data_IF_954955775275
#
_entry.id   IF_954955775275
#
_cell.length_a   1.000
_cell.length_b   1.000
_cell.length_c   1.000
_cell.angle_alpha   90.00
_cell.angle_beta   90.00
_cell.angle_gamma   90.00
#
_symmetry.space_group_name_H-M   'P 1'
#
loop_
_entity.id
_entity.type
_entity.pdbx_description
1 polymer ?
#
# COMPACT_ATOMS: atom_id res chain seq x y z
N UNK A 1 8.50 25.39 -51.57
CA UNK A 1 7.29 25.26 -50.77
C UNK A 1 7.03 24.04 -49.75
N UNK A 2 6.98 24.08 -48.48
CA UNK A 2 7.03 22.77 -47.54
C UNK A 2 5.66 22.89 -47.13
N UNK A 3 4.40 21.92 -47.50
CA UNK A 3 3.15 22.19 -46.94
C UNK A 3 3.78 22.17 -45.75
N UNK A 4 2.58 22.85 -45.01
CA UNK A 4 2.23 22.90 -43.18
C UNK A 4 1.68 21.38 -42.86
N UNK A 5 2.66 20.59 -42.02
CA UNK A 5 2.00 19.12 -41.27
C UNK A 5 0.71 19.48 -41.23
N UNK A 6 -0.28 19.29 -41.15
CA UNK A 6 -1.51 18.83 -40.70
C UNK A 6 -1.97 19.32 -39.15
N UNK A 7 -2.74 19.50 -38.53
CA UNK A 7 -2.82 19.82 -37.08
C UNK A 7 -3.13 18.35 -36.69
N UNK A 8 -2.40 18.10 -35.12
CA UNK A 8 -2.72 16.75 -34.81
C UNK A 8 -4.07 16.00 -34.32
N UNK A 9 -4.31 15.14 -34.89
CA UNK A 9 -5.64 14.55 -34.69
C UNK A 9 -5.90 14.99 -32.99
N UNK A 10 -6.77 15.73 -32.41
CA UNK A 10 -7.04 15.97 -31.06
C UNK A 10 -8.03 14.25 -31.24
N UNK A 11 -7.49 13.92 -30.13
CA UNK A 11 -8.58 12.88 -29.58
C UNK A 11 -9.61 12.99 -29.25
N UNK A 12 -10.82 12.61 -29.82
CA UNK A 12 -12.24 13.21 -28.96
C UNK A 12 -12.36 13.19 -27.82
N UNK A 13 -12.90 13.92 -26.93
CA UNK A 13 -12.65 13.93 -25.69
C UNK A 13 -13.49 12.86 -24.65
N UNK A 14 -12.77 12.08 -23.53
CA UNK A 14 -12.98 11.11 -23.46
C UNK A 14 -14.94 10.97 -23.60
N UNK A 15 -15.65 10.23 -23.22
CA UNK A 15 -17.15 9.26 -23.82
C UNK A 15 -17.31 9.57 -21.99
N UNK A 16 -18.28 9.97 -21.44
CA UNK A 16 -18.46 10.38 -20.25
C UNK A 16 -18.71 9.09 -19.47
N UNK A 17 -18.30 8.85 -18.47
CA UNK A 17 -18.18 7.49 -17.40
C UNK A 17 -19.78 7.18 -17.29
N UNK A 18 -20.07 6.21 -17.91
CA UNK A 18 -21.49 5.45 -16.99
C UNK A 18 -21.55 5.63 -15.74
N UNK A 19 -23.38 5.66 -15.11
CA UNK A 19 -23.17 6.60 -14.02
C UNK A 19 -22.90 5.14 -12.66
N UNK A 20 -22.57 4.02 -12.91
CA UNK A 20 -21.83 3.78 -12.17
C UNK A 20 -20.18 3.43 -12.31
N UNK A 21 -19.82 3.94 -13.28
CA UNK A 21 -18.44 3.90 -12.90
C UNK A 21 -17.33 3.99 -12.09
N UNK A 22 -18.04 5.11 -11.24
CA UNK A 22 -16.76 5.61 -10.27
C UNK A 22 -17.27 4.53 -8.94
N UNK A 23 -18.69 4.53 -8.21
CA UNK A 23 -18.67 3.19 -7.35
C UNK A 23 -18.07 2.10 -7.85
N UNK A 24 -18.32 1.21 -9.19
CA UNK A 24 -17.35 0.25 -9.19
C UNK A 24 -15.99 0.17 -8.97
N UNK A 25 -15.81 1.53 -9.88
CA UNK A 25 -14.00 1.75 -9.47
C UNK A 25 -13.70 1.39 -8.11
N UNK A 26 -14.46 2.17 -7.33
CA UNK A 26 -13.84 2.48 -6.05
C UNK A 26 -14.75 0.70 -5.28
N UNK A 27 -15.26 0.02 -5.71
CA UNK A 27 -15.57 -2.00 -5.34
C UNK A 27 -14.27 -2.59 -6.12
N UNK A 28 -14.28 -2.02 -6.87
CA UNK A 28 -12.45 -3.08 -7.75
C UNK A 28 -11.37 -2.78 -6.93
N UNK A 29 -11.29 -1.16 -6.63
CA UNK A 29 -10.08 -0.88 -5.72
C UNK A 29 -10.40 -1.52 -3.74
N UNK A 30 -11.49 -1.56 -3.40
CA UNK A 30 -11.97 -1.66 -2.50
C UNK A 30 -11.81 -3.56 -2.17
N UNK A 31 -12.06 -4.26 -3.43
CA UNK A 31 -11.83 -5.53 -3.48
C UNK A 31 -10.53 -6.30 -3.57
N UNK A 32 -9.79 -5.28 -4.60
CA UNK A 32 -8.03 -5.71 -4.60
C UNK A 32 -7.45 -5.26 -3.41
N UNK A 33 -7.58 -4.11 -2.38
CA UNK A 33 -7.50 -3.79 -1.14
C UNK A 33 -7.77 -5.15 -0.10
N UNK A 34 -8.72 -5.23 -0.67
CA UNK A 34 -9.24 -6.79 0.48
C UNK A 34 -8.22 -7.91 0.42
N UNK A 35 -7.97 -8.57 -1.04
CA UNK A 35 -7.67 -9.42 -1.17
C UNK A 35 -5.87 -9.56 -0.77
N UNK A 36 -5.22 -8.07 -0.99
CA UNK A 36 -4.15 -7.70 -0.54
C UNK A 36 -3.77 -7.47 0.97
N UNK A 37 -4.70 -6.75 1.48
CA UNK A 37 -4.36 -6.59 3.25
C UNK A 37 -4.93 -7.88 3.99
N UNK A 38 -6.30 -8.45 3.90
CA UNK A 38 -6.57 -9.41 4.56
C UNK A 38 -5.19 -10.55 4.81
N UNK A 39 -4.58 -10.98 3.53
CA UNK A 39 -3.22 -11.84 4.41
C UNK A 39 -2.24 -11.02 4.46
N UNK A 40 -1.70 -9.66 4.52
CA UNK A 40 -0.46 -9.48 5.12
C UNK A 40 -0.95 -9.00 7.05
N UNK A 41 -2.05 -8.60 7.11
CA UNK A 41 -2.65 -8.27 8.34
C UNK A 41 -2.56 -9.43 9.58
N UNK A 42 -3.22 -10.60 8.76
CA UNK A 42 -3.31 -11.45 9.82
C UNK A 42 -3.19 -12.75 9.27
N UNK A 43 -3.16 -13.39 7.81
CA UNK A 43 -3.34 -14.52 7.51
C UNK A 43 -2.34 -15.15 7.26
N UNK A 44 -0.98 -14.78 6.59
CA UNK A 44 0.01 -14.88 6.35
C UNK A 44 0.78 -15.11 7.55
N UNK A 45 0.34 -14.31 8.78
CA UNK A 45 1.50 -14.65 10.07
C UNK A 45 1.12 -15.77 10.49
N UNK A 46 -0.47 -16.41 10.29
CA UNK A 46 -1.60 -17.54 10.90
C UNK A 46 -1.11 -18.95 10.27
N UNK A 47 -1.02 -18.35 8.18
CA UNK A 47 -0.21 -19.54 7.62
C UNK A 47 1.31 -19.74 8.03
N UNK A 48 1.97 -18.97 8.09
CA UNK A 48 3.92 -19.40 8.92
C UNK A 48 3.47 -20.26 10.02
N UNK A 49 2.86 -19.58 11.24
CA UNK A 49 3.03 -20.79 12.29
C UNK A 49 2.25 -21.90 12.07
N UNK A 50 1.02 -22.36 10.97
CA UNK A 50 1.06 -23.55 10.77
C UNK A 50 2.05 -23.93 10.31
N UNK A 51 2.48 -23.71 9.19
CA UNK A 51 3.92 -24.43 8.59
C UNK A 51 4.98 -24.28 9.18
N UNK A 52 5.18 -23.28 9.69
CA UNK A 52 7.26 -23.21 9.87
C UNK A 52 7.75 -23.13 11.62
N UNK A 53 6.57 -23.12 12.35
CA UNK A 53 6.82 -23.08 14.01
C UNK A 53 7.83 -22.47 14.42
N UNK A 54 8.80 -22.88 14.80
CA UNK A 54 10.02 -21.80 15.70
C UNK A 54 10.29 -20.88 14.66
N UNK A 55 10.75 -21.15 13.83
CA UNK A 55 10.99 -20.20 11.97
C UNK A 55 9.72 -19.24 11.85
N UNK A 56 8.64 -19.12 12.38
CA UNK A 56 7.83 -18.27 11.64
C UNK A 56 7.90 -16.85 11.35
N UNK A 57 8.88 -16.37 12.20
CA UNK A 57 9.36 -14.31 12.17
C UNK A 57 10.09 -14.54 11.07
N UNK A 58 10.50 -15.62 10.63
CA UNK A 58 11.85 -15.76 9.28
C UNK A 58 11.01 -15.93 8.34
N UNK A 59 10.14 -16.58 8.28
CA UNK A 59 9.31 -17.40 7.21
C UNK A 59 8.34 -16.25 7.14
N UNK A 60 7.68 -15.58 7.71
CA UNK A 60 7.45 -14.49 7.62
C UNK A 60 7.69 -12.97 6.80
N UNK A 61 8.98 -13.00 7.44
CA UNK A 61 10.04 -12.02 7.04
C UNK A 61 10.13 -12.19 5.29
N UNK A 62 10.41 -13.26 4.95
CA UNK A 62 10.78 -13.58 3.78
C UNK A 62 9.97 -13.93 2.39
N UNK A 63 8.27 -14.24 3.33
CA UNK A 63 7.28 -13.82 2.20
C UNK A 63 6.78 -12.47 1.85
N UNK A 64 6.35 -12.26 3.58
CA UNK A 64 5.99 -10.51 2.94
C UNK A 64 6.91 -9.23 2.45
N UNK A 65 8.47 -9.46 2.38
CA UNK A 65 9.50 -9.05 2.09
C UNK A 65 9.89 -9.30 0.60
N UNK A 66 9.62 -10.19 0.38
CA UNK A 66 9.77 -10.96 -1.53
C UNK A 66 8.62 -10.33 -2.00
N UNK A 67 7.63 -10.16 -1.16
CA UNK A 67 6.18 -10.20 -2.30
C UNK A 67 5.97 -8.78 -2.10
N UNK A 68 6.38 -8.01 -1.53
CA UNK A 68 6.36 -6.97 -1.66
C UNK A 68 7.01 -6.00 -2.64
N UNK A 69 8.45 -6.81 -2.54
CA UNK A 69 9.47 -6.16 -4.19
C UNK A 69 8.97 -6.34 -5.55
N UNK A 70 7.94 -7.41 -5.37
CA UNK A 70 7.01 -8.02 -6.80
C UNK A 70 5.85 -7.13 -6.46
N UNK A 71 5.34 -6.14 -5.69
CA UNK A 71 4.14 -5.00 -5.67
C UNK A 71 5.01 -4.02 -6.21
N UNK A 72 6.14 -3.74 -5.77
CA UNK A 72 6.79 -2.46 -6.26
C UNK A 72 7.01 -2.01 -7.23
N UNK A 73 7.20 -3.39 -8.14
CA UNK A 73 7.89 -3.19 -9.87
C UNK A 73 6.72 -3.53 -10.70
N UNK A 74 5.11 -4.30 -9.66
CA UNK A 74 4.12 -4.63 -11.19
C UNK A 74 3.26 -3.69 -10.95
N UNK A 75 3.32 -2.83 -9.76
CA UNK A 75 2.23 -1.70 -10.00
C UNK A 75 2.58 -1.09 -11.17
N UNK A 76 4.01 -0.22 -11.77
CA UNK A 76 4.29 0.81 -12.30
C UNK A 76 4.75 -0.37 -13.65
N UNK A 77 4.94 -1.36 -13.90
CA UNK A 77 5.32 -2.45 -14.90
C UNK A 77 4.69 -2.33 -16.03
N UNK A 78 3.05 -3.11 -14.97
CA UNK A 78 1.83 -3.53 -15.57
C UNK A 78 0.67 -1.89 -16.22
N UNK A 79 0.77 -0.78 -15.37
CA UNK A 79 0.57 0.19 -15.93
C UNK A 79 1.23 0.64 -17.16
N UNK A 80 2.53 0.28 -17.53
CA UNK A 80 2.99 0.59 -18.94
C UNK A 80 2.49 -0.53 -19.41
N UNK A 81 2.59 -1.66 -19.36
CA UNK A 81 2.08 -2.88 -20.57
C UNK A 81 0.84 -2.29 -20.81
N UNK A 82 -0.12 -1.90 -19.92
CA UNK A 82 -1.31 -1.90 -20.31
C UNK A 82 -1.87 -0.71 -21.50
N UNK A 83 -0.98 0.41 -21.28
CA UNK A 83 -0.85 1.51 -22.14
C UNK A 83 -0.43 1.21 -23.26
N UNK A 84 -0.14 -0.14 -23.78
CA UNK A 84 0.45 -0.62 -24.78
C UNK A 84 -0.34 -1.28 -25.38
N UNK A 85 -1.59 -2.14 -24.49
CA UNK A 85 -2.01 -3.46 -25.12
C UNK A 85 -2.88 -3.08 -25.94
N UNK A 86 -2.72 -3.25 -27.13
CA UNK A 86 -3.64 -3.66 -28.46
C UNK A 86 -4.51 -4.91 -28.20
N UNK A 87 -5.81 -4.83 -27.81
CA UNK A 87 -6.68 -6.13 -27.50
C UNK A 87 -7.76 -5.92 -28.11
N UNK A 88 -8.66 -6.86 -28.39
CA UNK A 88 -9.71 -7.18 -28.73
C UNK A 88 -11.01 -6.77 -27.52
N UNK A 89 -10.60 -7.05 -26.37
CA UNK A 89 -11.13 -7.00 -24.90
C UNK A 89 -11.18 -5.64 -24.47
N UNK A 90 -10.22 -4.82 -25.69
CA UNK A 90 -9.84 -3.49 -24.64
C UNK A 90 -8.26 -3.47 -23.88
N UNK A 91 -7.90 -1.85 -23.68
CA UNK A 91 -6.30 -1.79 -23.28
C UNK A 91 -5.95 -2.25 -21.70
N UNK A 92 -6.89 -1.80 -21.01
CA UNK A 92 -6.71 -2.22 -19.45
C UNK A 92 -7.91 -3.76 -18.76
N UNK A 93 -8.86 -4.02 -19.49
CA UNK A 93 -9.68 -4.96 -19.42
C UNK A 93 -8.72 -6.70 -19.21
N UNK A 94 -7.54 -6.72 -19.90
CA UNK A 94 -7.06 -7.65 -19.75
C UNK A 94 -6.32 -8.19 -18.78
N UNK A 95 -5.60 -6.78 -18.24
CA UNK A 95 -4.68 -7.21 -17.33
C UNK A 95 -5.70 -6.83 -15.75
N UNK A 96 -7.50 -6.18 -15.83
CA UNK A 96 -7.98 -6.55 -14.80
C UNK A 96 -8.79 -8.22 -14.35
N UNK A 97 -8.82 -8.40 -15.58
CA UNK A 97 -9.42 -10.04 -15.76
C UNK A 97 -8.28 -10.60 -15.25
N UNK A 98 -7.06 -11.11 -16.00
CA UNK A 98 -6.55 -11.83 -15.75
C UNK A 98 -5.42 -11.90 -14.22
N UNK A 99 -5.61 -10.36 -13.94
CA UNK A 99 -5.08 -10.36 -12.52
C UNK A 99 -6.29 -11.28 -11.34
N UNK A 100 -7.59 -10.56 -11.48
CA UNK A 100 -8.53 -11.14 -10.93
C UNK A 100 -8.13 -12.70 -10.79
N UNK A 101 -8.22 -13.57 -12.18
CA UNK A 101 -8.19 -14.87 -11.95
C UNK A 101 -7.21 -15.26 -11.17
N UNK A 102 -5.91 -14.72 -11.71
CA UNK A 102 -4.83 -15.45 -11.19
C UNK A 102 -4.48 -15.05 -9.69
N UNK A 103 -4.96 -13.97 -9.36
CA UNK A 103 -4.50 -13.47 -8.06
C UNK A 103 -5.90 -14.39 -7.39
N UNK A 104 -7.29 -14.79 -7.29
CA UNK A 104 -7.64 -15.56 -6.82
C UNK A 104 -6.94 -17.09 -6.84
N UNK A 105 -7.10 -17.66 -7.89
CA UNK A 105 -5.64 -18.67 -7.87
C UNK A 105 -4.82 -18.82 -6.93
N UNK A 106 -3.86 -17.71 -6.86
CA UNK A 106 -2.60 -17.59 -6.11
C UNK A 106 -3.65 -17.46 -4.60
N UNK A 107 -3.94 -16.89 -4.08
CA UNK A 107 -4.33 -16.78 -2.64
C UNK A 107 -5.49 -18.30 -2.19
N UNK A 108 -5.70 -18.78 -3.30
CA UNK A 108 -6.04 -20.35 -2.95
C UNK A 108 -5.11 -20.87 -2.73
N UNK A 109 -4.15 -21.13 -3.81
CA UNK A 109 -2.61 -22.39 -3.71
C UNK A 109 -2.35 -21.60 -2.08
N UNK A 110 -1.90 -20.21 -1.41
CA UNK A 110 -1.39 -19.95 -0.33
C UNK A 110 -2.58 -20.67 0.99
N UNK A 111 -3.72 -20.49 0.66
CA UNK A 111 -5.00 -21.49 1.44
C UNK A 111 -4.61 -22.17 1.49
N UNK A 112 -4.43 -23.24 0.83
CA UNK A 112 -4.17 -24.98 0.93
C UNK A 112 -2.56 -25.18 0.88
N UNK A 113 -1.79 -24.46 0.49
CA UNK A 113 0.25 -24.35 0.92
C UNK A 113 0.53 -25.21 2.28
N UNK A 114 1.31 -26.39 2.30
CA UNK A 114 1.69 -27.12 3.32
C UNK A 114 3.30 -26.71 3.42
N UNK A 115 3.80 -25.95 2.37
CA UNK A 115 5.15 -25.28 2.17
C UNK A 115 5.27 -24.29 2.25
N UNK A 116 6.19 -23.16 3.06
CA UNK A 116 6.22 -21.82 3.44
C UNK A 116 6.84 -21.15 1.79
N UNK A 117 7.78 -21.96 0.87
CA UNK A 117 8.36 -22.11 -0.48
C UNK A 117 6.53 -21.37 -1.02
N UNK A 118 5.67 -22.76 -0.98
CA UNK A 118 4.62 -22.36 -2.17
C UNK A 118 3.96 -21.27 -1.63
N UNK A 119 3.89 -20.93 -0.48
CA UNK A 119 3.30 -19.80 0.38
C UNK A 119 4.11 -18.40 -0.32
N UNK A 120 5.04 -18.61 -0.59
CA UNK A 120 5.92 -17.36 -1.00
C UNK A 120 6.02 -17.05 -2.38
N UNK A 121 5.74 -18.53 -3.30
CA UNK A 121 5.08 -17.84 -4.57
C UNK A 121 3.95 -17.71 -4.95
N UNK A 122 3.01 -18.67 -4.11
CA UNK A 122 1.74 -18.20 -4.62
C UNK A 122 1.66 -16.25 -4.04
N UNK A 123 2.03 -15.66 -3.01
CA UNK A 123 2.17 -14.75 -2.30
C UNK A 123 2.77 -13.98 -3.68
N UNK A 124 3.78 -14.04 -4.48
CA UNK A 124 4.21 -12.96 -5.22
C UNK A 124 3.47 -13.09 -6.15
N UNK A 125 2.76 -14.11 -6.66
CA UNK A 125 1.71 -14.40 -7.90
C UNK A 125 0.50 -13.31 -7.21
N UNK A 126 0.14 -13.20 -6.15
CA UNK A 126 -0.95 -12.61 -5.65
C UNK A 126 -0.40 -11.06 -5.90
N UNK A 127 0.28 -10.94 -5.36
CA UNK A 127 0.60 -9.52 -5.12
C UNK A 127 0.83 -9.00 -6.46
N UNK A 128 1.45 -9.33 -7.55
CA UNK A 128 1.57 -9.16 -9.12
C UNK A 128 -0.01 -8.92 -9.56
N UNK A 129 -0.52 -9.69 -9.23
CA UNK A 129 -2.17 -9.96 -10.14
C UNK A 129 -3.09 -8.90 -9.39
N UNK A 130 -2.59 -8.68 -8.27
CA UNK A 130 -3.89 -7.55 -7.60
C UNK A 130 -3.48 -6.41 -7.55
N UNK A 131 -2.07 -6.34 -8.12
CA UNK A 131 -1.48 -4.72 -8.67
C UNK A 131 -1.54 -4.04 -9.61
N UNK A 132 -1.67 -5.49 -10.72
CA UNK A 132 -2.17 -5.72 -12.09
C UNK A 132 -3.57 -4.84 -12.19
N UNK A 133 -4.53 -5.78 -11.29
CA UNK A 133 -5.98 -5.20 -11.27
C UNK A 133 -5.89 -3.73 -10.81
N UNK A 134 -5.27 -3.16 -9.69
CA UNK A 134 -5.02 -1.59 -9.09
C UNK A 134 -4.59 -0.65 -10.08
N UNK A 135 -3.43 -0.97 -10.70
CA UNK A 135 -2.56 -0.46 -11.81
C UNK A 135 -3.61 -0.12 -13.44
N UNK A 136 -4.34 -1.31 -13.44
CA UNK A 136 -5.31 -1.20 -14.94
C UNK A 136 -6.39 -0.11 -14.47
N UNK A 137 -7.03 -0.77 -13.30
CA UNK A 137 -8.06 0.04 -12.77
C UNK A 137 -7.99 1.39 -12.74
N UNK A 138 -6.98 2.01 -11.93
CA UNK A 138 -6.68 3.15 -10.96
C UNK A 138 -6.02 4.13 -12.58
N UNK A 139 -5.68 3.19 -13.80
CA UNK A 139 -5.76 4.21 -15.63
C UNK A 139 -6.87 4.50 -15.83
N UNK A 140 -8.03 3.62 -15.35
CA UNK A 140 -9.14 4.63 -16.10
C UNK A 140 -9.43 5.83 -15.49
N UNK A 141 -9.10 6.19 -14.62
CA UNK A 141 -9.26 7.66 -14.17
C UNK A 141 -9.25 9.06 -14.96
N UNK A 142 -7.73 9.07 -15.24
CA UNK A 142 -7.29 9.82 -16.25
C UNK A 142 -8.15 9.72 -17.60
N UNK A 143 -8.36 8.18 -17.83
CA UNK A 143 -8.75 7.70 -19.52
C UNK A 143 -10.11 8.10 -19.61
N UNK A 144 -11.02 8.35 -18.46
CA UNK A 144 -12.36 8.76 -18.50
C UNK A 144 -12.85 9.20 -17.62
N UNK A 145 -12.43 9.91 -16.37
CA UNK A 145 -13.21 11.08 -15.66
C UNK A 145 -12.76 12.27 -16.23
N UNK A 146 -13.80 13.50 -16.14
CA UNK A 146 -13.59 14.37 -16.83
C UNK A 146 -12.71 14.86 -15.43
N UNK A 147 -11.64 16.13 -15.72
CA UNK A 147 -10.86 16.23 -14.77
C UNK A 147 -11.29 17.19 -13.94
N UNK A 148 -12.30 17.75 -13.88
CA UNK A 148 -12.99 18.53 -12.70
C UNK A 148 -13.90 17.35 -11.80
N UNK A 149 -13.70 16.34 -12.55
CA UNK A 149 -14.40 15.20 -11.34
C UNK A 149 -13.63 13.73 -10.89
N UNK A 150 -12.30 14.16 -11.21
CA UNK A 150 -10.79 12.83 -10.94
C UNK A 150 -10.98 13.27 -9.23
N UNK A 151 -11.22 14.14 -8.42
CA UNK A 151 -10.72 14.18 -6.80
C UNK A 151 -12.10 13.80 -6.48
N UNK A 152 -13.14 13.62 -7.10
CA UNK A 152 -14.29 12.54 -6.57
C UNK A 152 -13.95 11.36 -6.66
N UNK A 153 -13.56 11.07 -7.73
CA UNK A 153 -13.92 9.50 -8.25
C UNK A 153 -11.87 9.04 -7.19
N UNK A 154 -10.82 9.76 -7.14
CA UNK A 154 -9.91 9.52 -6.41
C UNK A 154 -10.37 9.23 -4.71
N UNK A 155 -11.27 10.50 -4.26
CA UNK A 155 -11.65 10.25 -2.88
C UNK A 155 -12.45 8.64 -2.66
N UNK A 156 -13.76 8.40 -3.57
CA UNK A 156 -13.91 7.12 -3.63
C UNK A 156 -12.98 5.96 -3.78
N UNK A 157 -12.02 5.89 -4.17
CA UNK A 157 -10.86 4.94 -4.17
C UNK A 157 -10.13 5.26 -3.12
N UNK A 158 -9.98 6.23 -2.53
CA UNK A 158 -9.54 6.06 -0.96
C UNK A 158 -9.84 5.69 -0.27
N UNK A 159 -10.98 5.68 0.04
CA UNK A 159 -12.01 5.06 1.37
C UNK A 159 -12.12 3.62 0.72
N UNK A 160 -11.30 2.96 0.11
CA UNK A 160 -11.05 1.43 -0.34
C UNK A 160 -10.21 0.64 0.92
N UNK A 161 -8.84 1.71 0.83
CA UNK A 161 -8.16 1.31 1.61
C UNK A 161 -8.23 0.30 3.38
N UNK A 162 -8.84 2.13 4.15
CA UNK A 162 -8.77 2.01 5.17
C UNK A 162 -10.24 0.63 5.48
N UNK A 163 -11.46 0.70 5.15
CA UNK A 163 -12.48 -0.35 4.63
C UNK A 163 -12.11 -1.89 4.33
N UNK A 164 -11.13 -1.76 3.70
CA UNK A 164 -10.26 -3.02 3.69
C UNK A 164 -9.49 -3.51 4.56
N UNK A 165 -9.34 -2.97 5.44
CA UNK A 165 -8.29 -2.88 6.59
C UNK A 165 -9.33 -3.58 7.54
N UNK A 166 -10.75 -2.63 7.82
CA UNK A 166 -11.46 -3.26 8.43
C UNK A 166 -12.15 -4.41 8.30
N UNK A 167 -12.79 -4.76 6.74
CA UNK A 167 -13.76 -6.14 6.56
C UNK A 167 -12.71 -7.02 6.73
N UNK A 168 -11.28 -7.12 6.14
CA UNK A 168 -9.84 -8.05 6.39
C UNK A 168 -9.96 -8.31 7.50
N UNK A 169 -9.69 -7.86 8.23
CA UNK A 169 -9.49 -7.98 9.79
C UNK A 169 -10.75 -8.91 10.34
N UNK A 170 -11.81 -8.14 10.80
CA UNK A 170 -13.25 -8.77 10.86
C UNK A 170 -13.21 -10.41 9.98
N UNK A 171 -13.14 -10.25 8.81
CA UNK A 171 -13.09 -11.30 8.51
C UNK A 171 -11.90 -12.62 8.26
N UNK A 172 -10.91 -12.64 8.55
CA UNK A 172 -10.14 -13.31 9.37
C UNK A 172 -10.38 -13.87 10.65
N UNK A 173 -11.16 -12.81 11.62
CA UNK A 173 -11.79 -13.43 12.77
C UNK A 173 -13.18 -13.87 12.56
N UNK A 174 -13.64 -14.28 11.70
CA UNK A 174 -14.88 -14.81 11.72
C UNK A 174 -14.95 -16.67 10.30
N UNK A 175 -13.46 -16.24 9.99
CA UNK A 175 -13.48 -17.39 8.93
C UNK A 175 -12.26 -18.64 10.27
N UNK A 176 -12.79 -19.83 10.31
CA UNK A 176 -12.00 -20.77 10.81
C UNK A 176 -10.89 -21.45 9.91
N UNK A 177 -10.95 -21.67 8.59
CA UNK A 177 -10.24 -22.52 7.84
C UNK A 177 -9.54 -21.72 7.23
N UNK A 178 -8.11 -22.17 6.89
CA UNK A 178 -7.05 -21.41 6.93
C UNK A 178 -7.27 -21.19 4.87
N UNK A 179 -7.61 -22.45 4.32
CA UNK A 179 -8.51 -21.88 3.20
C UNK A 179 -9.41 -20.70 2.75
N UNK A 180 -10.31 -20.44 3.97
CA UNK A 180 -11.39 -19.42 3.32
C UNK A 180 -10.58 -18.05 4.00
N UNK A 181 -9.74 -17.42 4.72
CA UNK A 181 -9.40 -16.92 5.38
C UNK A 181 -8.49 -16.04 3.85
N UNK A 182 -7.70 -16.85 2.85
CA UNK A 182 -7.30 -16.39 2.05
C UNK A 182 -8.21 -16.43 0.66
N UNK A 183 -9.09 -17.68 0.17
CA UNK A 183 -10.21 -17.44 -0.59
C UNK A 183 -11.39 -16.55 -0.74
N UNK A 184 -11.91 -16.28 0.40
CA UNK A 184 -13.11 -15.65 0.29
C UNK A 184 -12.53 -13.84 -0.07
N UNK A 185 -12.00 -13.39 0.71
CA UNK A 185 -11.86 -12.06 0.52
C UNK A 185 -11.33 -11.94 -0.96
N UNK A 186 -10.25 -12.83 -1.16
CA UNK A 186 -9.96 -13.13 -2.67
C UNK A 186 -10.95 -12.98 -3.69
N UNK A 187 -11.97 -13.92 -3.48
CA UNK A 187 -12.84 -14.39 -4.34
C UNK A 187 -13.79 -13.20 -4.73
N UNK A 188 -14.09 -12.39 -3.37
CA UNK A 188 -14.62 -11.26 -3.05
C UNK A 188 -13.76 -10.24 -4.14
N UNK A 189 -12.94 -10.04 -3.77
CA UNK A 189 -12.13 -9.58 -4.52
C UNK A 189 -11.67 -9.59 -6.58
N UNK A 190 -11.74 -10.52 -6.43
CA UNK A 190 -11.97 -11.03 -7.72
C UNK A 190 -13.07 -10.50 -8.49
N UNK A 191 -14.34 -10.83 -7.73
CA UNK A 191 -15.92 -10.59 -8.24
C UNK A 191 -15.66 -9.29 -8.40
N UNK A 192 -15.80 -8.54 -7.54
CA UNK A 192 -15.23 -6.94 -7.56
C UNK A 192 -15.22 -5.90 -8.57
N UNK A 193 -13.82 -7.02 -9.06
CA UNK A 193 -12.63 -6.52 -10.31
C UNK A 193 -13.19 -6.84 -11.55
N UNK A 194 -14.26 -8.21 -11.46
CA UNK A 194 -14.60 -8.53 -12.70
C UNK A 194 -15.27 -7.73 -13.07
N UNK A 195 -16.26 -7.51 -12.49
CA UNK A 195 -17.85 -6.42 -12.45
C UNK A 195 -17.12 -5.38 -12.89
N UNK A 196 -16.13 -4.60 -12.20
CA UNK A 196 -15.83 -3.27 -12.96
C UNK A 196 -15.51 -3.19 -14.41
N UNK A 197 -14.67 -4.65 -14.83
CA UNK A 197 -13.93 -4.96 -15.90
C UNK A 197 -14.84 -4.99 -17.05
N UNK A 198 -16.25 -5.89 -16.25
CA UNK A 198 -17.92 -5.81 -17.58
C UNK A 198 -18.34 -4.62 -17.61
N UNK A 199 -18.01 -3.78 -16.87
CA UNK A 199 -18.47 -2.35 -16.99
C UNK A 199 -18.01 -1.39 -17.49
N UNK A 200 -16.87 -1.45 -17.31
CA UNK A 200 -15.83 -0.84 -18.34
C UNK A 200 -15.93 -0.24 -19.77
N UNK A 201 -16.03 0.57 -19.94
CA UNK A 201 -16.32 1.19 -21.65
C UNK A 201 -14.93 1.44 -21.98
N UNK A 202 -13.58 0.28 -22.16
CA UNK A 202 -12.06 0.14 -22.20
C UNK A 202 -12.13 0.59 -23.76
N UNK A 203 -11.32 1.68 -23.89
CA UNK A 203 -10.26 2.00 -24.74
C UNK A 203 -9.63 1.09 -25.62
N UNK A 204 -9.61 0.91 -27.11
CA UNK A 204 -9.72 -0.23 -28.56
C UNK A 204 -8.67 0.46 -28.71
N UNK A 205 -7.47 -0.37 -28.95
CA UNK A 205 -5.94 0.84 -29.71
C UNK A 205 -5.96 -0.16 -31.03
N UNK A 206 -6.18 0.40 -32.05
CA UNK A 206 -6.10 -0.11 -33.35
C UNK A 206 -4.56 -0.86 -33.62
N UNK A 207 -3.74 -0.12 -32.74
CA UNK A 207 -2.01 -0.36 -33.25
C UNK A 207 -1.40 -0.72 -31.50
N UNK A 208 -0.57 -1.69 -31.41
CA UNK A 208 0.35 -1.29 -29.97
C UNK A 208 1.32 -0.44 -30.36
N UNK A 209 1.69 1.38 -29.57
CA UNK A 209 2.41 2.24 -29.40
C UNK A 209 3.90 1.71 -29.44
N UNK A 210 4.40 2.60 -31.03
CA UNK A 210 5.87 2.25 -31.72
C UNK A 210 7.08 2.11 -30.55
N UNK A 211 7.73 1.19 -30.37
CA UNK A 211 8.83 1.72 -29.34
C UNK A 211 8.99 0.16 -28.59
N UNK A 212 10.21 0.58 -28.47
CA UNK A 212 10.24 -1.03 -27.09
C UNK A 212 10.43 -0.10 -25.64
N UNK A 213 9.94 -1.25 -24.95
CA UNK A 213 10.01 -0.83 -23.33
C UNK A 213 11.67 -1.23 -23.27
N UNK A 214 12.37 -0.20 -23.02
CA UNK A 214 13.83 0.19 -22.53
C UNK A 214 13.86 -0.49 -20.72
N UNK A 215 14.40 -1.63 -20.50
CA UNK A 215 14.66 -1.95 -18.98
C UNK A 215 15.49 -0.40 -18.31
N UNK A 216 16.19 -0.01 -19.29
CA UNK A 216 17.23 1.05 -18.99
C UNK A 216 16.62 2.14 -18.43
N UNK A 217 15.66 2.60 -19.27
CA UNK A 217 14.74 3.95 -19.01
C UNK A 217 13.70 3.98 -18.16
N UNK A 218 13.19 2.19 -17.44
CA UNK A 218 12.20 1.70 -16.76
C UNK A 218 13.03 2.08 -15.34
N UNK A 219 13.97 1.65 -15.34
CA UNK A 219 15.12 1.48 -13.77
C UNK A 219 15.51 2.61 -13.79
N UNK A 220 15.91 3.50 -14.91
CA UNK A 220 16.51 4.64 -14.63
C UNK A 220 15.14 6.32 -14.02
N UNK A 221 13.81 5.31 -14.29
CA UNK A 221 12.97 6.43 -13.72
C UNK A 221 12.80 6.10 -12.04
N UNK A 222 13.69 5.18 -11.34
CA UNK A 222 13.56 5.23 -9.98
C UNK A 222 14.63 5.63 -9.46
N UNK A 223 15.30 6.42 -10.24
CA UNK A 223 16.52 7.28 -9.56
C UNK A 223 16.88 8.64 -9.70
N UNK A 224 17.28 8.85 -8.71
CA UNK A 224 17.49 10.54 -8.57
C UNK A 224 18.95 10.49 -8.23
N UNK A 225 19.15 12.30 -7.90
CA UNK A 225 20.20 12.36 -7.49
C UNK A 225 20.06 13.38 -6.05
N UNK A 226 20.01 12.68 -4.72
CA UNK A 226 20.09 13.89 -3.71
C UNK A 226 20.71 14.73 -3.71
N UNK A 227 22.20 14.81 -4.03
CA UNK A 227 22.93 16.17 -3.53
C UNK A 227 22.63 17.11 -5.13
N UNK A 228 21.90 16.80 -5.88
CA UNK A 228 21.24 17.74 -7.03
C UNK A 228 19.93 18.35 -6.43
N UNK A 229 19.12 17.70 -5.93
CA UNK A 229 17.85 17.84 -5.45
C UNK A 229 17.33 17.62 -3.69
N UNK A 230 18.48 18.43 -3.02
CA UNK A 230 18.61 17.70 -1.22
C UNK A 230 17.09 17.88 -0.73
N UNK A 231 16.14 18.84 -1.30
CA UNK A 231 14.72 18.95 -0.03
C UNK A 231 13.94 17.64 -0.68
N UNK A 232 13.99 17.53 -1.70
CA UNK A 232 13.17 16.03 -2.64
C UNK A 232 13.98 14.73 -1.63
N UNK A 233 15.14 15.24 -1.33
CA UNK A 233 16.06 13.75 -0.81
C UNK A 233 15.11 14.09 1.14
N UNK A 234 15.23 14.77 1.37
CA UNK A 234 14.71 14.52 2.94
C UNK A 234 13.14 14.82 3.21
N UNK A 235 12.42 14.73 2.01
CA UNK A 235 10.98 14.70 1.99
C UNK A 235 10.75 12.80 1.78
N UNK A 236 11.62 12.53 0.96
CA UNK A 236 11.54 11.28 0.31
C UNK A 236 12.29 10.26 1.78
N UNK A 237 13.33 10.67 2.51
CA UNK A 237 13.46 9.88 3.42
C UNK A 237 12.72 10.01 4.63
N UNK A 238 12.25 10.74 5.08
CA UNK A 238 11.28 10.80 5.93
C UNK A 238 9.77 10.39 5.61
N UNK A 239 9.63 10.17 4.60
CA UNK A 239 8.23 9.63 3.70
C UNK A 239 8.58 7.60 4.33
N UNK A 240 9.93 7.54 4.01
CA UNK A 240 10.21 6.24 4.14
C UNK A 240 10.43 5.68 5.48
N UNK A 241 10.67 6.59 6.11
CA UNK A 241 10.24 6.33 7.83
C UNK A 241 9.02 6.20 8.22
N UNK A 242 8.24 6.94 7.77
CA UNK A 242 6.91 6.53 7.71
C UNK A 242 6.14 5.64 7.12
N UNK A 243 6.47 5.07 6.40
CA UNK A 243 6.40 3.65 5.63
C UNK A 243 6.82 2.23 6.68
N UNK A 244 8.26 2.47 6.89
CA UNK A 244 9.16 1.28 7.80
C UNK A 244 8.32 1.39 8.93
N UNK A 245 8.43 2.48 9.61
CA UNK A 245 7.33 2.14 10.58
C UNK A 245 6.05 1.61 11.00
N UNK A 246 4.88 1.98 10.16
CA UNK A 246 3.88 1.14 9.17
C UNK A 246 3.73 0.02 9.07
N UNK A 247 4.90 -0.72 7.90
CA UNK A 247 4.95 -1.63 7.91
C UNK A 247 5.59 -2.81 8.66
N UNK A 248 6.37 -2.17 9.71
CA UNK A 248 6.77 -3.38 10.75
C UNK A 248 5.57 -3.93 11.71
N UNK A 249 4.37 -2.80 12.15
CA UNK A 249 3.35 -3.20 12.88
C UNK A 249 2.85 -4.26 12.40
N UNK A 250 2.57 -4.23 10.99
CA UNK A 250 1.22 -4.84 10.31
C UNK A 250 1.66 -6.46 10.44
N UNK A 251 2.69 -6.26 9.73
CA UNK A 251 3.17 -8.60 9.76
C UNK A 251 3.47 -8.98 11.32
N UNK A 252 3.81 -8.43 12.39
CA UNK A 252 4.44 -9.12 13.77
C UNK A 252 3.54 -8.48 14.25
N UNK A 253 2.69 -8.03 14.53
CA UNK A 253 1.56 -7.59 15.57
C UNK A 253 0.93 -8.43 15.76
N UNK A 254 0.30 -10.30 15.26
CA UNK A 254 0.27 -11.49 15.67
C UNK A 254 1.04 -11.89 16.61
N UNK A 255 2.15 -12.10 16.11
CA UNK A 255 3.07 -12.84 17.03
C UNK A 255 3.75 -11.99 18.37
N UNK A 256 3.53 -10.63 18.48
CA UNK A 256 3.85 -9.82 19.47
C UNK A 256 2.55 -10.29 20.43
N UNK A 257 1.26 -10.25 20.10
CA UNK A 257 -0.08 -10.41 21.41
C UNK A 257 0.26 -11.82 21.56
N UNK A 258 1.05 -12.96 21.01
CA UNK A 258 0.96 -14.33 21.26
C UNK A 258 2.00 -14.84 22.26
N UNK A 259 2.81 -13.91 21.54
CA UNK A 259 4.76 -15.05 21.89
C UNK A 259 4.94 -13.34 23.23
N UNK A 260 4.55 -12.28 23.53
CA UNK A 260 5.54 -11.74 24.49
C UNK A 260 4.01 -11.18 25.33
N UNK A 261 2.89 -11.09 24.52
CA UNK A 261 1.20 -10.98 25.71
C UNK A 261 0.53 -12.37 25.87
N UNK A 262 1.30 -13.12 25.58
CA UNK A 262 0.72 -14.74 25.79
C UNK A 262 -0.68 -14.98 25.34
N UNK A 263 -1.24 -14.13 24.65
CA UNK A 263 -3.24 -14.36 24.17
C UNK A 263 -2.95 -15.43 23.15
N UNK A 264 -3.89 -16.36 23.65
CA UNK A 264 -4.53 -17.44 22.35
C UNK A 264 -4.73 -16.77 21.21
N UNK A 265 -4.50 -17.66 19.98
CA UNK A 265 -4.54 -16.97 18.90
C UNK A 265 -5.67 -16.37 18.55
N UNK A 266 -6.86 -17.00 18.78
CA UNK A 266 -8.56 -16.13 18.47
C UNK A 266 -7.98 -15.16 18.95
N UNK A 267 -8.22 -15.22 20.33
CA UNK A 267 -8.34 -14.07 20.69
C UNK A 267 -7.61 -12.49 20.32
N UNK A 268 -5.86 -12.97 20.36
CA UNK A 268 -5.32 -11.87 19.25
C UNK A 268 -5.88 -11.58 17.66
N UNK A 269 -6.21 -12.68 17.10
CA UNK A 269 -7.01 -12.29 15.82
C UNK A 269 -8.24 -10.84 16.53
N UNK A 270 -8.98 -11.16 17.12
CA UNK A 270 -9.94 -10.54 17.42
C UNK A 270 -9.67 -9.58 18.09
N UNK A 271 -8.46 -8.58 18.98
CA UNK A 271 -7.61 -7.95 19.38
C UNK A 271 -6.94 -7.32 18.18
N UNK A 272 -6.27 -7.67 17.35
CA UNK A 272 -6.11 -7.11 16.01
C UNK A 272 -7.23 -6.86 15.06
N UNK A 273 -8.51 -7.35 15.05
CA UNK A 273 -9.88 -6.92 14.20
C UNK A 273 -9.93 -5.32 14.95
N UNK A 274 -10.26 -5.73 16.18
CA UNK A 274 -10.56 -4.28 16.93
C UNK A 274 -9.57 -3.30 16.84
N UNK A 275 -8.44 -3.44 17.19
CA UNK A 275 -7.47 -2.48 16.98
C UNK A 275 -7.44 -1.76 15.99
N UNK A 276 -7.32 -2.38 14.39
CA UNK A 276 -6.88 -1.98 13.01
C UNK A 276 -8.48 -0.91 12.25
N UNK A 277 -9.85 -1.55 13.61
CA UNK A 277 -11.15 -0.63 12.80
C UNK A 277 -10.48 0.60 14.16
N UNK A 278 -9.72 0.88 15.06
CA UNK A 278 -9.80 1.71 15.90
C UNK A 278 -8.62 2.74 15.10
N UNK A 279 -7.70 1.79 14.68
CA UNK A 279 -6.71 2.79 13.46
C UNK A 279 -7.12 3.17 12.09
N UNK A 280 -7.86 2.31 11.44
CA UNK A 280 -8.44 3.12 10.84
C UNK A 280 -9.64 3.86 10.60
N UNK A 281 -10.85 4.33 11.80
CA UNK A 281 -11.38 5.07 12.17
C UNK A 281 -10.57 6.41 12.26
N UNK A 282 -9.52 6.75 12.75
CA UNK A 282 -9.07 7.66 13.38
C UNK A 282 -8.37 7.99 12.04
N UNK A 283 -7.72 7.26 10.98
CA UNK A 283 -6.48 7.59 10.36
C UNK A 283 -7.73 8.21 9.49
N UNK A 284 -9.19 7.83 8.96
CA UNK A 284 -9.80 8.04 8.31
C UNK A 284 -10.35 9.84 8.60
N UNK A 285 -10.47 10.48 10.20
CA UNK A 285 -10.52 11.31 10.85
C UNK A 285 -9.84 12.41 10.19
N UNK A 286 -8.46 12.13 10.86
CA UNK A 286 -7.37 12.91 10.98
C UNK A 286 -6.59 13.19 9.52
N UNK A 287 -7.13 12.00 8.89
CA UNK A 287 -6.68 12.50 6.90
C UNK A 287 -7.26 13.39 6.33
N UNK A 288 -9.07 13.32 6.87
CA UNK A 288 -9.87 14.20 6.59
C UNK A 288 -9.53 15.60 6.81
N UNK A 289 -9.37 16.17 8.41
CA UNK A 289 -9.16 16.62 9.10
C UNK A 289 -7.77 17.86 8.92
N UNK A 290 -6.90 16.74 8.52
CA UNK A 290 -5.63 16.87 8.58
C UNK A 290 -5.08 18.05 7.37
N UNK A 291 -5.54 17.85 6.25
CA UNK A 291 -5.74 17.92 4.75
C UNK A 291 -6.24 19.51 5.49
N UNK A 292 -7.95 19.61 5.27
CA UNK A 292 -8.49 21.11 5.56
C UNK A 292 -7.44 21.79 6.49
N UNK A 293 -7.14 21.49 7.55
CA UNK A 293 -6.15 22.26 8.94
C UNK A 293 -4.96 22.85 8.19
N UNK A 294 -4.17 21.91 7.32
CA UNK A 294 -2.98 22.05 7.17
C UNK A 294 -2.89 23.34 5.70
N UNK A 295 -4.43 23.01 5.10
CA UNK A 295 -4.46 24.19 3.77
C UNK A 295 -4.64 25.69 4.41
N UNK A 296 -6.13 25.20 5.24
CA UNK A 296 -5.77 26.61 6.44
C UNK A 296 -4.65 27.27 6.94
N UNK A 297 -4.14 26.74 7.68
CA UNK A 297 -3.09 27.32 7.90
C UNK A 297 -1.35 27.80 7.12
N UNK A 298 -1.54 27.36 5.90
CA UNK A 298 -0.89 27.27 5.00
C UNK A 298 1.19 26.25 5.46
N UNK A 299 0.96 25.72 6.58
CA UNK A 299 2.41 25.31 7.35
C UNK A 299 2.32 23.84 6.72
N UNK A 300 2.52 23.39 5.90
CA UNK A 300 2.94 22.17 5.66
C UNK A 300 4.00 21.16 6.44
N UNK A 301 4.44 21.92 6.70
CA UNK A 301 6.47 21.03 7.21
C UNK A 301 5.82 20.75 8.97
N UNK A 302 5.07 21.57 9.41
CA UNK A 302 4.82 21.26 11.07
C UNK A 302 3.97 19.97 11.13
N UNK A 303 2.92 20.15 10.25
CA UNK A 303 1.36 19.15 10.27
C UNK A 303 2.47 17.56 9.97
N UNK A 304 3.22 17.55 8.99
CA UNK A 304 4.10 16.33 8.70
C UNK A 304 4.73 16.02 9.54
N UNK A 305 5.34 16.52 10.40
CA UNK A 305 6.65 16.69 11.25
C UNK A 305 5.54 16.31 12.53
N UNK A 306 4.65 16.86 13.23
CA UNK A 306 3.44 16.75 14.39
C UNK A 306 2.80 15.00 13.60
N UNK A 307 2.61 14.42 12.93
CA UNK A 307 2.00 13.65 12.16
C UNK A 307 3.23 12.44 12.93
N UNK A 308 4.20 12.52 12.14
CA UNK A 308 5.00 11.53 12.44
C UNK A 308 5.99 11.29 13.85
N UNK A 309 5.82 12.55 14.59
CA UNK A 309 5.96 12.16 16.03
C UNK A 309 4.83 11.65 16.42
N UNK A 310 3.12 11.79 16.62
CA UNK A 310 2.05 11.41 16.92
C UNK A 310 2.37 9.85 16.77
N UNK A 311 2.70 9.38 15.12
CA UNK A 311 2.92 7.90 15.13
C UNK A 311 3.85 6.97 15.68
N UNK A 312 5.03 7.98 16.02
CA UNK A 312 6.33 7.60 16.96
C UNK A 312 6.03 7.34 18.30
N UNK A 313 5.04 8.45 18.57
CA UNK A 313 4.28 8.60 20.19
C UNK A 313 3.50 6.55 20.09
N UNK A 314 2.37 6.81 19.48
CA UNK A 314 1.93 5.11 19.15
C UNK A 314 2.84 3.69 18.96
N UNK A 315 3.82 4.00 18.32
CA UNK A 315 4.72 2.91 18.18
C UNK A 315 5.46 2.73 19.36
N UNK A 316 6.15 3.77 20.78
CA UNK A 316 6.22 3.56 21.52
C UNK A 316 5.21 2.89 22.62
N UNK A 317 3.94 3.48 22.60
CA UNK A 317 3.14 3.25 23.28
C UNK A 317 2.98 1.45 23.07
N UNK A 318 3.02 0.65 21.68
CA UNK A 318 3.20 -0.40 21.60
C UNK A 318 4.12 -1.30 21.99
N UNK A 319 5.20 -0.64 22.07
CA UNK A 319 7.03 -1.22 22.62
C UNK A 319 6.23 -1.39 23.53
N UNK A 320 5.52 -0.82 24.90
CA UNK A 320 6.14 -0.64 26.43
C UNK A 320 4.27 -1.17 26.63
N UNK A 321 3.41 -1.91 26.31
CA UNK A 321 2.32 -2.22 26.11
C UNK A 321 1.56 -3.47 27.16
N UNK A 322 1.30 -2.72 28.47
CA UNK A 322 1.15 -3.85 29.05
C UNK A 322 -0.40 -4.57 29.00
N UNK A 323 -0.88 -4.28 28.25
CA UNK A 323 -1.70 -5.74 27.56
C UNK A 323 -2.59 -4.84 26.81
N UNK A 324 -3.69 -5.33 26.11
CA UNK A 324 -4.15 -5.40 25.30
C UNK A 324 -5.25 -3.84 24.87
N UNK A 325 -5.79 -3.60 25.83
CA UNK A 325 -6.14 -2.08 25.77
C UNK A 325 -5.32 -0.81 25.20
N UNK A 326 -3.73 -1.28 25.80
CA UNK A 326 -2.62 -0.38 25.66
C UNK A 326 -2.32 -0.38 24.11
N UNK A 327 -2.53 -1.94 23.46
CA UNK A 327 -2.45 -2.28 21.96
C UNK A 327 -3.28 -1.39 21.23
N UNK A 328 -4.81 -1.21 21.47
CA UNK A 328 -5.40 -0.86 20.59
C UNK A 328 -5.51 0.84 20.67
N UNK A 329 -5.32 1.39 21.85
CA UNK A 329 -5.20 2.77 21.83
C UNK A 329 -3.75 3.27 20.91
N UNK A 330 -2.75 2.14 20.93
CA UNK A 330 -1.28 2.34 20.63
C UNK A 330 -1.63 2.31 18.92
N UNK A 331 -2.09 1.76 18.47
CA UNK A 331 -3.02 1.40 17.20
C UNK A 331 -3.67 2.58 16.48
N UNK A 332 -4.47 2.68 17.32
CA UNK A 332 -5.65 4.01 17.58
C UNK A 332 -4.72 5.57 16.95
N UNK A 333 -3.77 5.61 18.28
CA UNK A 333 -2.73 6.34 17.67
C UNK A 333 -1.47 6.67 16.60
N UNK A 334 -1.12 5.89 15.59
CA UNK A 334 -0.82 5.12 15.70
C UNK A 334 -1.66 5.48 14.18
N UNK A 335 -2.67 4.96 13.57
CA UNK A 335 -3.58 5.58 12.78
C UNK A 335 -3.78 6.92 12.34
N UNK A 336 -4.15 7.78 13.31
CA UNK A 336 -4.26 8.88 13.58
C UNK A 336 -2.97 9.56 13.09
N UNK A 337 -1.90 9.43 13.65
CA UNK A 337 -0.32 10.07 13.16
C UNK A 337 -0.61 9.76 11.53
N UNK A 338 -0.62 8.62 11.13
CA UNK A 338 -0.34 8.04 9.29
C UNK A 338 -1.67 8.70 8.56
N UNK A 339 -2.59 8.78 9.11
CA UNK A 339 -3.85 9.55 8.47
C UNK A 339 -3.26 11.08 8.10
N UNK A 340 -3.30 11.66 8.92
CA UNK A 340 -2.46 12.99 8.84
C UNK A 340 -1.09 13.31 8.13
N UNK A 341 -0.28 12.37 7.97
CA UNK A 341 0.53 12.34 7.45
C UNK A 341 0.43 12.23 5.84
N UNK A 342 -0.48 10.89 5.68
CA UNK A 342 -1.24 10.71 4.32
C UNK A 342 -1.80 11.96 3.74
N UNK A 343 -2.34 12.88 4.55
CA UNK A 343 -3.26 13.86 3.80
C UNK A 343 -2.20 15.61 3.15
N UNK A 344 -1.17 15.29 3.74
CA UNK A 344 -0.35 16.64 3.50
C UNK A 344 0.57 16.29 3.16
N UNK A 345 1.48 15.15 2.86
CA UNK A 345 2.91 14.65 2.66
C UNK A 345 2.72 14.84 1.41
N UNK A 346 1.88 14.48 -0.02
CA UNK A 346 1.47 14.02 -1.25
C UNK A 346 1.80 15.93 -1.15
N UNK A 347 1.11 16.77 -0.82
CA UNK A 347 0.89 18.16 -0.96
C UNK A 347 2.55 18.70 -0.92
N UNK A 348 3.20 17.88 -0.05
CA UNK A 348 4.54 18.57 0.11
C UNK A 348 5.65 18.09 -0.43
N UNK A 349 5.20 16.81 -0.92
CA UNK A 349 6.22 16.19 -1.89
C UNK A 349 6.08 16.65 -3.46
N UNK A 350 5.12 17.43 -3.63
CA UNK A 350 4.67 17.70 -5.01
C UNK A 350 5.59 19.22 -5.05
N UNK A 351 5.64 20.14 -3.99
CA UNK A 351 6.24 21.61 -3.82
C UNK A 351 7.97 21.10 -3.91
N UNK A 352 8.17 19.95 -3.71
CA UNK A 352 9.64 19.92 -4.04
C UNK A 352 10.12 19.24 -4.88
N UNK A 353 9.61 18.51 -6.16
CA UNK A 353 9.43 17.80 -7.22
C UNK A 353 11.11 18.58 -8.09
N UNK A 354 12.39 17.73 -8.38
CA UNK A 354 13.00 18.18 -9.06
C UNK A 354 12.98 19.11 -10.47
N UNK A 355 11.82 18.64 -10.74
CA UNK A 355 11.80 19.23 -12.36
C UNK A 355 10.33 18.77 -12.76
N UNK A 356 9.65 19.98 -12.93
CA UNK A 356 7.91 20.18 -13.07
C UNK A 356 7.64 19.74 -14.22
N UNK A 357 8.68 19.52 -15.01
CA UNK A 357 8.24 18.66 -16.90
C UNK A 357 8.35 17.26 -16.64
N UNK A 358 9.21 16.92 -15.59
CA UNK A 358 9.44 15.00 -15.34
C UNK A 358 8.68 14.41 -14.31
N UNK A 359 7.12 15.36 -13.72
CA UNK A 359 6.89 15.13 -12.61
C UNK A 359 6.12 13.31 -12.18
N UNK A 360 6.18 12.93 -13.53
CA UNK A 360 5.12 11.55 -13.51
C UNK A 360 6.37 10.80 -13.29
N UNK A 361 8.14 11.10 -13.36
CA UNK A 361 9.41 9.96 -12.72
C UNK A 361 9.66 10.72 -11.73
N UNK A 362 9.52 11.88 -10.86
CA UNK A 362 9.64 12.17 -9.33
C UNK A 362 8.73 11.70 -8.73
N UNK A 363 7.42 11.85 -9.06
CA UNK A 363 6.24 11.15 -8.51
C UNK A 363 6.95 9.34 -8.26
N UNK A 364 7.32 8.94 -9.52
CA UNK A 364 7.60 7.16 -9.48
C UNK A 364 8.91 6.92 -8.37
N UNK A 365 9.62 7.84 -8.23
CA UNK A 365 10.65 7.73 -6.76
C UNK A 365 10.34 8.16 -5.43
N UNK A 366 8.65 8.97 -5.26
CA UNK A 366 8.10 8.64 -4.18
C UNK A 366 7.68 7.56 -4.18
N UNK A 367 7.19 6.97 -5.08
CA UNK A 367 6.04 5.46 -4.50
C UNK A 367 7.33 4.65 -4.14
N UNK A 368 8.76 4.56 -4.35
CA UNK A 368 9.75 3.37 -4.32
C UNK A 368 9.69 3.60 -2.26
N UNK A 369 9.55 5.35 -2.03
CA UNK A 369 9.73 5.56 -0.30
C UNK A 369 8.39 4.54 0.49
N UNK A 370 7.27 4.40 -0.18
CA UNK A 370 5.64 3.83 0.18
C UNK A 370 6.58 2.14 0.46
N UNK A 371 6.88 1.72 -1.26
CA UNK A 371 6.77 0.53 -1.66
C UNK A 371 8.20 -0.32 -0.76
N UNK A 372 9.19 0.67 -0.81
CA UNK A 372 10.49 -0.10 -0.54
C UNK A 372 10.75 -0.56 1.25
N UNK A 373 9.80 0.42 1.57
CA UNK A 373 9.71 0.26 3.47
C UNK A 373 8.89 -1.24 3.68
N UNK A 374 7.99 -1.19 2.64
CA UNK A 374 7.25 -2.93 2.95
C UNK A 374 7.55 -4.16 2.56
N UNK A 375 8.67 -3.68 1.89
CA UNK A 375 9.81 -5.36 1.69
C UNK A 375 10.87 -5.53 3.05
N UNK A 376 11.56 -4.35 3.07
CA UNK A 376 13.06 -4.00 4.08
C UNK A 376 12.56 -4.25 5.49
N UNK A 377 11.19 -3.66 6.02
CA UNK A 377 10.72 -3.69 7.38
C UNK A 377 10.74 -5.23 7.60
N UNK A 378 9.87 -5.54 6.85
CA UNK A 378 9.35 -7.23 7.72
C UNK A 378 10.54 -8.09 7.33
N UNK A 379 11.59 -7.69 6.33
CA UNK A 379 12.88 -8.52 6.30
C UNK A 379 14.20 -8.25 7.17
N UNK A 380 13.80 -6.84 7.70
CA UNK A 380 14.80 -7.13 8.32
C UNK A 380 14.36 -6.99 9.93
N UNK A 381 13.10 -7.45 10.80
CA UNK A 381 12.34 -7.58 11.48
C UNK A 381 13.00 -8.67 12.39
N UNK A 382 12.75 -9.90 11.84
CA UNK A 382 13.52 -11.44 12.37
C UNK A 382 15.06 -11.29 13.08
N UNK A 383 15.95 -10.50 12.23
CA UNK A 383 17.13 -10.52 13.13
C UNK A 383 17.05 -9.19 14.54
N UNK A 384 16.35 -8.15 14.24
CA UNK A 384 15.86 -7.09 15.60
C UNK A 384 15.11 -7.73 16.45
N UNK A 385 14.03 -8.38 16.44
CA UNK A 385 13.51 -9.49 17.09
C UNK A 385 14.26 -10.79 17.61
N UNK A 386 15.15 -11.17 17.23
CA UNK A 386 15.95 -12.14 17.52
C UNK A 386 17.21 -11.44 18.15
N UNK A 387 17.86 -10.47 18.09
CA UNK A 387 18.57 -9.51 18.68
C UNK A 387 18.26 -9.22 20.01
N UNK A 388 16.60 -9.00 20.10
CA UNK A 388 15.90 -7.88 21.05
C UNK A 388 15.31 -8.84 21.93
N UNK A 389 15.32 -10.49 22.00
CA UNK A 389 15.04 -11.43 22.27
C UNK A 389 16.01 -11.22 23.60
N UNK A 390 17.34 -10.93 23.74
CA UNK A 390 17.99 -10.94 25.03
C UNK A 390 18.21 -9.85 25.49
N UNK A 391 17.59 -8.78 25.58
CA UNK A 391 17.52 -7.48 25.83
C UNK A 391 15.66 -7.27 27.08
N UNK A 392 15.38 -7.51 27.91
CA UNK A 392 14.67 -7.10 29.22
C UNK A 392 13.38 -6.78 28.44
N UNK A 393 13.17 -6.08 27.16
CA UNK A 393 12.20 -5.19 27.08
C UNK A 393 11.30 -6.45 26.23
N UNK A 394 12.48 -7.70 25.30
CA UNK A 394 11.53 -8.36 24.88
C UNK A 394 12.06 -8.29 23.43
N UNK A 395 11.94 -8.96 21.97
CA UNK A 395 11.98 -8.92 20.56
C UNK A 395 11.38 -8.05 20.42
N UNK A 396 9.96 -8.52 20.13
CA UNK A 396 8.82 -7.01 19.17
C UNK A 396 8.74 -6.37 19.76
N UNK A 397 8.81 -5.69 21.41
CA UNK A 397 8.77 -4.70 21.94
C UNK A 397 10.18 -3.87 21.00
N UNK A 398 11.52 -4.70 20.85
CA UNK A 398 12.40 -3.71 20.73
C UNK A 398 12.24 -3.49 19.04
N UNK A 399 11.85 -4.18 18.30
CA UNK A 399 11.45 -4.12 17.22
C UNK A 399 10.23 -2.81 16.59
N UNK A 400 9.43 -2.55 17.75
CA UNK A 400 8.30 -1.21 17.44
C UNK A 400 9.33 -0.35 18.45
N UNK A 401 10.16 -0.27 18.97
CA UNK A 401 11.45 0.95 19.62
C UNK A 401 11.91 1.36 18.66
N UNK A 402 12.13 -0.01 17.97
CA UNK A 402 13.40 0.50 16.54
C UNK A 402 12.56 1.85 15.20
N UNK A 403 11.02 0.97 15.47
CA UNK A 403 10.07 1.93 14.55
C UNK A 403 9.76 3.08 14.90
N UNK A 404 9.47 3.25 15.96
CA UNK A 404 9.45 4.47 17.14
C UNK A 404 10.66 5.52 16.65
N UNK A 405 11.87 4.86 16.65
CA UNK A 405 13.64 5.86 16.46
C UNK A 405 12.97 6.27 15.09
N UNK A 406 12.67 5.58 13.93
CA UNK A 406 12.99 5.67 12.71
C UNK A 406 12.37 6.59 12.49
N UNK A 407 10.83 6.55 12.47
CA UNK A 407 9.77 7.59 12.33
C UNK A 407 10.18 8.90 13.08
N UNK A 408 10.36 8.71 14.34
CA UNK A 408 11.11 10.33 15.00
C UNK A 408 12.11 11.13 14.40
N UNK A 409 13.53 10.14 13.48
CA UNK A 409 14.18 10.51 12.76
C UNK A 409 13.36 11.41 11.74
N UNK A 410 12.65 10.23 10.91
CA UNK A 410 12.00 10.60 9.74
C UNK A 410 11.35 12.33 9.95
N UNK A 411 10.88 12.42 11.24
CA UNK A 411 10.22 13.55 11.34
C UNK A 411 11.21 15.17 11.83
N UNK A 412 12.82 14.68 11.89
CA UNK A 412 13.70 15.41 11.93
C UNK A 412 13.84 15.82 10.48
N UNK A 413 13.45 14.96 9.65
CA UNK A 413 13.96 15.16 8.15
C UNK A 413 13.33 16.25 7.61
N UNK A 414 11.94 16.29 8.05
CA UNK A 414 11.21 17.64 7.52
C UNK A 414 11.64 19.35 7.76
N UNK A 415 12.48 19.09 9.10
CA UNK A 415 12.73 20.58 8.80
C UNK A 415 14.23 20.63 8.03
N UNK A 416 14.68 19.89 7.76
CA UNK A 416 16.09 20.36 6.85
C UNK A 416 15.52 20.76 5.48
N UNK A 417 14.29 20.66 5.42
CA UNK A 417 13.78 20.86 3.72
C UNK A 417 13.49 22.62 3.56
N UNK A 418 14.20 23.19 3.05
CA UNK A 418 14.18 24.45 3.03
C UNK A 418 13.02 25.63 1.90
N UNK A 419 13.23 25.07 1.13
CA UNK A 419 12.38 25.53 0.24
C UNK A 419 10.95 25.30 0.16
N UNK A 420 10.34 25.05 1.29
CA UNK A 420 9.16 25.06 1.67
C UNK A 420 8.82 25.72 3.20
N UNK A 421 7.26 26.67 3.27
CA UNK A 421 7.36 26.91 4.69
C UNK A 421 6.95 26.38 5.63
#
# INVERSE_FOLDING_TARGET
>A
MSTPAAPGATNPPPARPGRGFVPLLGAANFGAYLALLTPVLVGLSLKVTEIAGDDKATALGLVTGVGALFALFANPLIGRLSDRTASRLGMRRPWILGGAVVGVAALALIGAAHSVWVVLVGWCLAQTAFNAVLAAANATIPDQVPERERGRASGVVGVGTPLAIVVGSWAVNLLDSSLARFLVPGALGGVLAVLFALALRDRRLAQAPAGRLSAREFFGSFVFDPRAHPDFGWVWLGRFAMFFGYAGIAAYLLFYLTDELGLSESRAVGVIALANTAAAVLMMASSLLGGVLSDRLGARKPFVALASVVMAVGLLLLAFAPGVATVVVAQAVIGLGFGAFMSVDMALATSVLPNPDEAAKDLGVLNIANALPQSIAPAVAPAVIAAGAHLPIGGYSTWYLLGAIVVFAGAACVFRVESVK
#
